data_IF_958536445178
#
_entry.id   IF_958536445178
#
_cell.length_a   1.000
_cell.length_b   1.000
_cell.length_c   1.000
_cell.angle_alpha   90.00
_cell.angle_beta   90.00
_cell.angle_gamma   90.00
#
_symmetry.space_group_name_H-M   'P 1'
#
loop_
_entity.id
_entity.type
_entity.pdbx_description
1 polymer ?
#
# COMPACT_ATOMS: atom_id res chain seq x y z
N UNK A 1 -15.54 -31.85 -30.70
CA UNK A 1 -15.14 -29.92 -31.00
C UNK A 1 -15.93 -29.51 -29.99
N UNK A 2 -15.14 -28.76 -28.99
CA UNK A 2 -15.14 -27.36 -28.95
C UNK A 2 -16.09 -26.08 -28.90
N UNK A 3 -16.07 -25.33 -27.65
CA UNK A 3 -16.35 -24.25 -27.20
C UNK A 3 -17.87 -24.36 -26.54
N UNK A 4 -17.74 -23.44 -25.39
CA UNK A 4 -18.04 -22.37 -24.58
C UNK A 4 -18.70 -21.26 -25.27
N UNK A 5 -19.82 -20.47 -25.08
CA UNK A 5 -20.08 -20.10 -23.21
C UNK A 5 -21.17 -19.78 -23.11
N UNK A 6 -22.13 -18.89 -21.80
CA UNK A 6 -21.97 -17.59 -21.77
C UNK A 6 -22.79 -18.09 -20.11
N UNK A 7 -22.30 -17.47 -18.97
CA UNK A 7 -22.53 -16.91 -17.87
C UNK A 7 -22.15 -15.65 -17.44
N UNK A 8 -23.06 -14.45 -17.50
CA UNK A 8 -22.90 -13.35 -17.40
C UNK A 8 -23.56 -13.57 -15.68
N UNK A 9 -22.27 -13.19 -15.05
CA UNK A 9 -22.34 -12.87 -13.37
C UNK A 9 -21.58 -11.43 -13.16
N UNK A 10 -22.82 -10.24 -13.17
CA UNK A 10 -22.05 -9.09 -12.96
C UNK A 10 -22.08 -9.46 -11.48
N UNK A 11 -21.28 -9.45 -10.56
CA UNK A 11 -21.03 -9.00 -9.95
C UNK A 11 -20.68 -7.31 -9.22
N UNK A 12 -21.38 -6.90 -8.95
CA UNK A 12 -21.29 -5.36 -8.11
C UNK A 12 -20.62 -5.79 -6.90
N UNK A 13 -19.73 -5.82 -6.85
CA UNK A 13 -19.33 -5.81 -5.71
C UNK A 13 -19.10 -4.51 -4.62
N UNK A 14 -19.67 -4.05 -3.82
CA UNK A 14 -19.82 -2.68 -2.91
C UNK A 14 -18.97 -1.88 -2.26
N UNK A 15 -18.27 -1.00 -2.53
CA UNK A 15 -17.65 -0.83 -1.42
C UNK A 15 -17.95 -0.75 -0.12
N UNK A 16 -17.56 -1.65 0.36
CA UNK A 16 -17.34 -1.72 2.04
C UNK A 16 -16.40 -1.14 2.53
N UNK A 17 -15.73 0.30 2.26
CA UNK A 17 -14.67 1.06 2.78
C UNK A 17 -15.66 1.26 4.36
N UNK A 18 -15.57 0.64 5.33
CA UNK A 18 -16.39 0.73 6.99
C UNK A 18 -15.54 2.46 7.32
N UNK A 19 -16.53 3.26 7.03
CA UNK A 19 -16.76 5.07 7.25
C UNK A 19 -17.47 4.64 8.98
N UNK A 20 -17.02 4.75 9.89
CA UNK A 20 -17.95 5.50 10.94
C UNK A 20 -17.51 6.80 11.35
N UNK A 21 -18.63 7.63 11.04
CA UNK A 21 -18.55 9.11 11.55
C UNK A 21 -19.95 9.07 11.82
N UNK A 22 -20.42 9.72 12.94
CA UNK A 22 -19.55 10.55 14.01
C UNK A 22 -20.89 10.67 15.35
N UNK A 23 -20.44 11.28 16.17
CA UNK A 23 -21.02 11.43 17.45
C UNK A 23 -21.20 11.13 18.44
N UNK A 24 -20.72 11.53 19.63
CA UNK A 24 -20.74 11.61 21.16
C UNK A 24 -19.59 11.57 22.29
N UNK A 25 -19.55 12.77 22.39
CA UNK A 25 -19.39 13.78 24.17
C UNK A 25 -17.83 13.78 23.82
N UNK A 26 -17.47 15.43 24.07
CA UNK A 26 -17.10 15.60 25.16
C UNK A 26 -16.18 15.06 26.26
N UNK A 27 -15.14 15.63 26.40
CA UNK A 27 -14.19 15.29 27.79
C UNK A 27 -13.51 14.05 27.32
N UNK A 28 -12.50 14.02 26.85
CA UNK A 28 -11.21 13.17 27.58
C UNK A 28 -10.06 14.09 27.47
N UNK A 29 -9.80 15.40 28.28
CA UNK A 29 -8.52 15.64 28.96
C UNK A 29 -8.18 14.73 29.77
N UNK A 30 -7.81 13.81 29.42
CA UNK A 30 -7.01 12.55 30.34
C UNK A 30 -5.57 12.21 29.75
N UNK A 31 -4.40 13.12 29.69
CA UNK A 31 -3.09 12.79 30.15
C UNK A 31 -3.06 11.33 30.84
N UNK A 32 -3.50 10.20 29.77
CA UNK A 32 -2.63 9.17 30.74
C UNK A 32 -0.99 8.77 30.44
N UNK A 33 -0.47 8.96 31.71
CA UNK A 33 0.85 8.25 31.62
C UNK A 33 2.09 9.32 30.60
N UNK A 34 2.72 10.45 31.05
CA UNK A 34 3.62 10.55 31.67
C UNK A 34 4.81 10.37 30.42
N UNK A 35 4.82 9.73 28.63
CA UNK A 35 5.55 9.99 28.28
C UNK A 35 5.30 10.94 26.94
N UNK A 36 5.52 11.96 26.80
CA UNK A 36 5.76 13.08 25.70
C UNK A 36 6.22 11.92 24.94
N UNK A 37 6.42 11.21 24.05
CA UNK A 37 6.79 10.94 23.01
C UNK A 37 7.06 11.58 22.09
N UNK A 38 8.16 12.31 22.16
CA UNK A 38 8.28 13.72 21.70
C UNK A 38 8.10 12.89 19.56
N UNK A 39 7.27 13.52 18.85
CA UNK A 39 6.62 12.89 18.27
C UNK A 39 6.83 13.53 16.73
N UNK A 40 8.14 12.88 16.34
CA UNK A 40 9.53 14.13 15.62
C UNK A 40 8.33 13.71 14.25
N UNK A 41 7.87 14.41 13.49
CA UNK A 41 7.00 14.45 12.29
C UNK A 41 8.68 13.83 11.60
N UNK A 42 8.32 13.01 10.54
CA UNK A 42 9.00 12.47 9.32
C UNK A 42 9.73 13.75 8.42
N UNK A 43 10.52 13.80 8.33
CA UNK A 43 10.95 15.05 6.99
C UNK A 43 10.74 14.47 5.72
N UNK A 44 9.65 15.37 5.31
CA UNK A 44 9.19 15.78 4.01
C UNK A 44 10.27 14.65 2.96
N UNK A 45 11.39 15.27 3.15
CA UNK A 45 12.50 14.66 2.34
C UNK A 45 12.75 13.32 2.48
N UNK A 46 12.68 12.61 3.49
CA UNK A 46 12.67 11.38 3.98
C UNK A 46 11.24 10.53 3.47
N UNK A 47 10.12 11.13 3.86
CA UNK A 47 9.16 10.48 3.35
C UNK A 47 9.05 10.19 1.33
N UNK A 48 9.45 11.47 0.61
CA UNK A 48 10.36 11.63 -0.56
C UNK A 48 10.66 10.17 -0.94
N UNK A 49 12.06 10.14 -0.28
CA UNK A 49 12.63 8.99 -0.21
C UNK A 49 12.32 7.77 -0.64
N UNK A 50 11.24 7.76 0.81
CA UNK A 50 10.49 6.26 0.55
C UNK A 50 9.52 5.99 -0.30
N UNK A 51 8.39 7.19 -0.74
CA UNK A 51 7.80 7.12 -1.81
C UNK A 51 8.47 6.62 -3.37
N UNK A 52 10.18 7.13 -3.57
CA UNK A 52 10.51 7.04 -4.65
C UNK A 52 11.61 5.40 -4.40
N UNK A 53 11.32 5.03 -3.45
CA UNK A 53 12.12 3.29 -3.39
C UNK A 53 10.87 2.75 -3.69
N UNK A 54 9.30 2.77 -2.64
CA UNK A 54 8.20 1.91 -3.05
C UNK A 54 8.21 2.27 -4.44
N UNK A 55 7.70 3.47 -5.38
CA UNK A 55 7.70 3.24 -6.93
C UNK A 55 8.95 2.52 -7.81
N UNK A 56 10.17 2.37 -6.95
CA UNK A 56 10.96 1.42 -7.90
C UNK A 56 10.53 -0.18 -7.46
N UNK A 57 10.56 -0.39 -6.17
CA UNK A 57 9.86 -1.93 -6.09
C UNK A 57 8.53 -2.08 -6.86
N UNK A 58 7.66 -1.12 -7.26
CA UNK A 58 6.24 -1.61 -7.95
C UNK A 58 6.83 -1.72 -8.98
N UNK A 59 7.99 -1.15 -9.96
CA UNK A 59 8.32 -1.38 -11.50
C UNK A 59 9.14 -2.49 -11.12
N UNK A 60 9.64 -2.95 -10.32
CA UNK A 60 10.20 -4.69 -10.01
C UNK A 60 9.52 -5.20 -9.98
N UNK A 61 8.39 -5.18 -9.13
CA UNK A 61 7.10 -6.41 -9.34
C UNK A 61 6.47 -6.38 -10.13
N UNK A 62 6.17 -5.11 -11.28
CA UNK A 62 5.21 -5.42 -12.39
C UNK A 62 6.02 -6.60 -13.35
N UNK A 63 7.44 -5.95 -13.47
CA UNK A 63 8.23 -6.93 -14.60
C UNK A 63 8.22 -8.31 -13.94
N UNK A 64 8.55 -8.71 -13.20
CA UNK A 64 8.27 -9.90 -12.13
C UNK A 64 6.77 -10.41 -12.47
N UNK A 65 5.66 -9.98 -12.58
CA UNK A 65 4.50 -10.60 -12.93
C UNK A 65 4.67 -11.33 -14.24
N UNK A 66 5.17 -10.27 -15.09
CA UNK A 66 5.46 -10.79 -16.55
C UNK A 66 6.12 -12.16 -17.00
N UNK A 67 7.13 -11.63 -16.52
CA UNK A 67 8.54 -13.05 -16.57
C UNK A 67 7.85 -14.32 -15.84
N UNK A 68 7.71 -13.88 -14.69
CA UNK A 68 6.71 -15.57 -14.04
C UNK A 68 5.78 -15.56 -14.40
N UNK A 69 4.85 -14.87 -15.33
CA UNK A 69 3.66 -15.40 -15.34
C UNK A 69 2.52 -15.44 -14.55
N UNK A 70 2.64 -14.59 -13.53
CA UNK A 70 1.93 -14.41 -12.07
C UNK A 70 0.31 -14.62 -12.32
N UNK A 71 0.28 -15.32 -11.77
CA UNK A 71 -1.56 -16.23 -11.77
C UNK A 71 -2.49 -14.91 -11.25
N UNK A 72 -3.26 -14.74 -11.61
CA UNK A 72 -4.69 -13.68 -11.36
C UNK A 72 -4.81 -13.23 -10.26
N UNK A 73 -4.62 -14.14 -9.01
CA UNK A 73 -4.65 -13.28 -7.25
C UNK A 73 -3.79 -12.84 -7.29
N UNK A 74 -2.22 -12.90 -8.06
CA UNK A 74 -1.12 -12.03 -7.01
C UNK A 74 -1.50 -11.31 -8.23
N UNK A 75 -1.65 -11.51 -9.15
CA UNK A 75 -2.46 -9.33 -9.99
C UNK A 75 -3.07 -8.62 -9.58
N UNK A 76 -4.01 -9.16 -9.06
CA UNK A 76 -5.24 -8.31 -7.80
C UNK A 76 -4.59 -7.68 -7.16
N UNK A 77 -3.50 -8.33 -6.03
CA UNK A 77 -3.46 -8.19 -5.42
C UNK A 77 -1.60 -7.11 -5.18
N UNK A 78 -1.06 -7.18 -6.40
CA UNK A 78 -0.13 -6.08 -7.12
C UNK A 78 -1.22 -4.83 -7.48
N UNK A 79 -2.21 -4.65 -8.03
CA UNK A 79 -3.00 -4.26 -8.58
C UNK A 79 -3.66 -3.01 -7.15
N UNK A 80 -4.26 -3.93 -6.13
CA UNK A 80 -4.19 -3.18 -4.93
C UNK A 80 -3.64 -2.65 -4.48
N UNK A 81 -2.38 -2.54 -4.38
CA UNK A 81 -0.55 -1.83 -3.47
C UNK A 81 -0.52 -0.58 -5.03
N UNK A 82 -0.94 -1.06 -6.40
CA UNK A 82 -0.73 0.04 -7.55
C UNK A 82 -1.77 1.46 -6.97
N UNK A 83 -2.96 0.99 -6.34
CA UNK A 83 -4.03 1.59 -6.24
C UNK A 83 -3.75 2.87 -5.11
N UNK A 84 -3.07 1.79 -4.01
CA UNK A 84 -2.87 2.66 -2.36
C UNK A 84 -1.86 3.44 -2.57
N UNK A 85 -0.42 2.92 -3.75
CA UNK A 85 0.65 4.03 -4.08
C UNK A 85 0.17 5.55 -4.94
N UNK A 86 -0.95 5.04 -5.59
CA UNK A 86 -1.46 6.43 -6.53
C UNK A 86 -2.05 7.44 -5.04
N UNK A 87 -2.78 6.76 -4.49
CA UNK A 87 -3.26 7.72 -3.72
C UNK A 87 -2.09 7.99 -2.23
N UNK A 88 -1.10 7.33 -1.83
CA UNK A 88 -0.25 8.03 -1.09
C UNK A 88 1.14 9.19 -1.97
N UNK A 89 1.41 8.77 -3.24
CA UNK A 89 1.87 9.76 -4.42
C UNK A 89 1.06 11.03 -4.37
N UNK A 90 -0.44 11.29 -4.27
CA UNK A 90 -1.43 12.24 -4.24
C UNK A 90 -1.47 13.40 -2.85
N UNK A 91 -1.25 12.43 -2.06
CA UNK A 91 -0.99 12.67 -0.71
C UNK A 91 0.00 13.46 -0.32
N UNK A 92 1.40 13.12 -0.58
CA UNK A 92 2.20 13.27 -0.56
C UNK A 92 2.64 15.02 -1.42
N UNK A 93 1.85 15.10 -2.43
CA UNK A 93 1.79 16.41 -2.69
C UNK A 93 1.22 17.40 -2.24
N UNK A 94 0.54 16.92 -1.40
CA UNK A 94 -0.16 18.04 -0.63
C UNK A 94 -0.09 18.62 0.65
N UNK A 95 -0.20 20.29 0.67
CA UNK A 95 0.58 20.93 2.21
C UNK A 95 0.27 20.59 3.31
N UNK A 96 -0.96 19.62 3.54
CA UNK A 96 -1.78 19.30 4.83
C UNK A 96 -1.65 18.04 5.12
N UNK A 97 -0.22 17.01 5.41
CA UNK A 97 -0.17 16.07 5.60
C UNK A 97 -0.05 14.89 6.65
N UNK A 98 -0.65 14.21 6.98
CA UNK A 98 -0.21 13.32 7.79
C UNK A 98 0.58 12.21 7.76
N UNK A 99 2.31 13.06 7.90
CA UNK A 99 3.33 12.37 7.76
C UNK A 99 3.30 11.01 8.76
N UNK A 100 2.66 10.74 9.45
CA UNK A 100 3.11 9.52 10.36
C UNK A 100 1.93 8.62 10.32
N UNK A 101 0.94 8.74 9.36
CA UNK A 101 0.32 7.99 8.40
C UNK A 101 0.89 7.27 7.37
N UNK A 102 1.09 8.57 6.55
CA UNK A 102 1.82 8.39 5.13
C UNK A 102 3.26 7.32 5.39
N UNK A 103 3.98 7.47 6.32
CA UNK A 103 5.17 6.72 7.03
C UNK A 103 4.36 5.35 7.38
N UNK A 104 3.08 5.00 7.91
CA UNK A 104 2.65 3.80 7.95
C UNK A 104 2.57 2.91 7.14
N UNK A 105 1.57 3.60 5.75
CA UNK A 105 0.83 3.15 4.56
C UNK A 105 1.87 3.45 3.93
N UNK A 106 2.91 3.56 3.76
CA UNK A 106 4.01 3.32 2.76
C UNK A 106 4.92 1.74 3.18
N UNK A 107 5.62 1.41 4.82
CA UNK A 107 5.77 0.58 5.46
C UNK A 107 4.59 -0.66 4.96
N UNK A 108 3.38 -0.89 4.93
CA UNK A 108 2.53 -1.70 4.36
C UNK A 108 2.77 -1.90 3.56
N UNK A 109 2.81 -1.13 2.41
CA UNK A 109 3.26 -1.42 0.62
C UNK A 109 4.37 -1.97 0.64
N UNK A 110 5.21 -1.57 1.31
CA UNK A 110 6.52 -2.25 1.36
C UNK A 110 6.67 -3.62 1.51
N UNK A 111 5.93 -3.72 2.64
CA UNK A 111 5.71 -5.61 2.88
C UNK A 111 4.68 -6.26 1.98
N UNK A 112 3.80 -5.67 1.57
CA UNK A 112 2.66 -6.10 0.57
C UNK A 112 3.41 -6.60 -0.68
N UNK A 113 4.53 -5.73 -1.21
CA UNK A 113 5.72 -5.69 -2.57
C UNK A 113 6.28 -7.22 -2.28
N UNK A 114 6.30 -6.96 -1.22
CA UNK A 114 8.16 -8.06 -0.89
C UNK A 114 7.06 -9.41 -0.70
N UNK A 115 5.85 -9.61 0.05
CA UNK A 115 4.88 -11.13 -0.15
C UNK A 115 4.74 -11.16 -1.35
N UNK A 116 4.46 -10.45 -2.39
CA UNK A 116 4.37 -10.59 -3.72
C UNK A 116 5.97 -11.30 -4.37
N UNK A 117 6.80 -10.53 -4.38
CA UNK A 117 8.15 -11.32 -4.74
C UNK A 117 8.10 -12.52 -4.45
N UNK A 118 7.70 -13.24 -2.93
CA UNK A 118 8.22 -14.24 -2.36
C UNK A 118 7.06 -15.38 -2.92
N UNK A 119 5.60 -14.66 -3.07
CA UNK A 119 4.67 -15.45 -3.49
C UNK A 119 5.32 -16.19 -5.09
N UNK A 120 5.74 -15.18 -6.03
CA UNK A 120 6.43 -15.24 -7.36
C UNK A 120 7.51 -16.35 -7.42
N UNK A 121 8.47 -16.40 -6.10
CA UNK A 121 10.04 -16.86 -6.31
C UNK A 121 10.86 -16.32 -6.84
N UNK A 122 10.51 -14.87 -6.63
CA UNK A 122 11.56 -13.89 -7.57
C UNK A 122 12.89 -14.50 -6.94
N UNK A 123 14.08 -14.52 -7.67
CA UNK A 123 15.56 -14.46 -7.12
C UNK A 123 15.57 -13.26 -6.90
N UNK A 124 16.29 -12.81 -5.52
CA UNK A 124 16.54 -11.67 -4.88
C UNK A 124 17.55 -11.24 -5.81
N UNK A 125 17.25 -10.17 -6.14
CA UNK A 125 18.94 -9.91 -6.92
C UNK A 125 19.73 -9.26 -6.16
N UNK A 126 20.94 -9.52 -5.50
CA UNK A 126 22.11 -9.31 -4.64
C UNK A 126 21.93 -7.59 -4.81
N UNK A 127 21.48 -6.77 -5.17
CA UNK A 127 21.52 -5.51 -5.99
C UNK A 127 20.33 -4.64 -5.58
N UNK A 128 19.58 -5.01 -5.32
CA UNK A 128 18.41 -4.49 -5.18
C UNK A 128 17.65 -5.27 -3.88
N UNK A 129 18.11 -3.82 -2.72
CA UNK A 129 17.51 -3.81 -1.40
C UNK A 129 16.41 -3.27 -1.02
N UNK A 130 15.61 -4.45 -0.60
CA UNK A 130 14.37 -4.11 0.07
C UNK A 130 14.77 -3.56 1.63
N UNK A 131 14.50 -2.50 1.93
CA UNK A 131 15.24 -1.68 3.15
C UNK A 131 13.90 -1.15 3.50
#
# INVERSE_FOLDING_TARGET
>A
MKNSTIFSALLAVGLAGFGIAALGQDDESKMINGHEQFYHPIPVDRLMGEVNHLNRMMTHVERALGTYRAPRPIRQKYEHVRQEAAVVNLQLRSKAIDRFRLGKEIEHMHAELHQIEEELHVPVPQYYQWR
#
